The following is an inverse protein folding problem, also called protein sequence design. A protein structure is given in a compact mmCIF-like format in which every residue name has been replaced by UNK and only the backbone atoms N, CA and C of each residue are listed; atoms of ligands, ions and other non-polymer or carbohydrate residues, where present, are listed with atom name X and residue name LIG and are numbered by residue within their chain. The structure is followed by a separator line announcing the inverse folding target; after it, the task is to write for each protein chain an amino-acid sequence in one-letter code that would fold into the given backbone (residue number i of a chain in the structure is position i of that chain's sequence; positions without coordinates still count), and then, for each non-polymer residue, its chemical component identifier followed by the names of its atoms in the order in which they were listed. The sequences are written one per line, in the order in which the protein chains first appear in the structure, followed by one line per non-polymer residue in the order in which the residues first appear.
data_IF_850311085540
#
_entry.id   IF_850311085540
#
_cell.length_a   1.000
_cell.length_b   1.000
_cell.length_c   1.000
_cell.angle_alpha   90.00
_cell.angle_beta   90.00
_cell.angle_gamma   90.00
#
_symmetry.space_group_name_H-M   'P 1'
#
loop_
_entity.id
_entity.type
_entity.pdbx_description
1 polymer ?
#
# COMPACT_ATOMS: atom_id res chain seq x y z
N UNK A 1 -32.23 1.61 -6.40
CA UNK A 1 -31.74 2.21 -5.11
C UNK A 1 -30.36 2.47 -5.39
N UNK A 2 -29.71 3.53 -6.04
CA UNK A 2 -28.54 4.04 -5.98
C UNK A 2 -27.74 4.65 -4.34
N UNK A 3 -26.83 3.75 -3.65
CA UNK A 3 -26.86 4.81 -2.49
C UNK A 3 -25.72 5.91 -2.98
N UNK A 4 -25.59 6.76 -2.76
CA UNK A 4 -24.86 7.98 -2.97
C UNK A 4 -23.91 7.93 -1.60
N UNK A 5 -23.18 7.11 -1.93
CA UNK A 5 -22.06 7.20 -1.02
C UNK A 5 -21.76 8.44 -0.98
N UNK A 6 -21.68 9.29 0.08
CA UNK A 6 -20.57 10.64 0.55
C UNK A 6 -19.48 10.18 0.49
N UNK A 7 -18.68 11.04 0.12
CA UNK A 7 -17.26 10.93 -0.56
C UNK A 7 -16.24 10.16 0.52
N UNK A 8 -16.55 8.91 1.04
CA UNK A 8 -16.18 7.97 2.11
C UNK A 8 -14.56 8.06 2.45
N UNK A 9 -13.91 9.05 2.73
CA UNK A 9 -12.53 9.50 3.19
C UNK A 9 -11.92 7.73 3.96
N UNK A 10 -10.72 7.92 3.56
CA UNK A 10 -9.70 7.49 5.09
C UNK A 10 -9.38 8.54 6.08
N UNK A 11 -9.33 8.85 7.13
CA UNK A 11 -9.04 9.46 7.95
C UNK A 11 -7.64 9.30 8.72
N UNK A 12 -7.43 8.15 9.16
CA UNK A 12 -6.57 7.41 9.63
C UNK A 12 -6.29 6.26 9.90
N UNK A 13 -5.30 5.49 9.70
CA UNK A 13 -4.51 3.94 9.76
C UNK A 13 -4.32 3.91 11.43
N UNK A 14 -4.12 2.67 11.74
CA UNK A 14 -3.92 2.23 13.14
C UNK A 14 -3.02 0.85 12.91
N UNK A 15 -2.16 0.56 13.39
CA UNK A 15 -1.15 -0.84 13.14
C UNK A 15 -1.23 -1.76 14.16
N UNK A 16 -1.73 -2.95 14.28
CA UNK A 16 -1.40 -3.84 15.31
C UNK A 16 -0.17 -4.83 14.59
N UNK A 17 -0.12 -6.13 15.38
CA UNK A 17 0.99 -7.18 15.12
C UNK A 17 0.39 -7.55 13.63
N UNK A 18 -1.14 -8.13 14.06
CA UNK A 18 -1.93 -8.65 12.39
C UNK A 18 -2.47 -8.09 11.57
N UNK A 19 -2.96 -7.29 11.97
CA UNK A 19 -4.12 -6.36 10.91
C UNK A 19 -3.79 -4.85 10.82
N UNK A 20 -4.39 -4.67 10.18
CA UNK A 20 -4.25 -2.81 10.21
C UNK A 20 -5.85 -2.08 10.42
N UNK A 21 -6.38 -1.58 10.85
CA UNK A 21 -7.16 -0.55 10.56
C UNK A 21 -7.36 0.85 10.28
N UNK A 22 -8.61 1.01 9.29
CA UNK A 22 -8.67 2.11 8.74
C UNK A 22 -10.30 3.07 9.50
N UNK A 23 -10.00 4.18 9.92
CA UNK A 23 -10.78 4.51 9.97
C UNK A 23 -11.68 5.65 9.26
N UNK A 24 -12.87 5.78 9.05
CA UNK A 24 -13.38 6.59 7.40
C UNK A 24 -14.14 7.65 8.20
N UNK A 25 -14.43 8.66 6.92
CA UNK A 25 -14.98 10.44 7.95
C UNK A 25 -16.07 9.95 8.39
N UNK A 26 -16.76 8.74 8.39
CA UNK A 26 -18.53 8.74 8.48
C UNK A 26 -18.59 8.00 10.13
N UNK A 27 -17.01 7.89 10.52
CA UNK A 27 -16.82 7.15 12.26
C UNK A 27 -16.85 5.64 12.32
N UNK A 28 -17.16 4.81 10.96
CA UNK A 28 -16.76 3.36 10.38
C UNK A 28 -15.07 3.35 10.77
N UNK A 29 -15.26 1.90 11.14
CA UNK A 29 -13.73 1.47 11.42
C UNK A 29 -13.75 -0.13 10.51
N UNK A 30 -12.93 -0.28 10.16
CA UNK A 30 -12.47 -1.17 8.78
C UNK A 30 -11.08 -1.58 8.92
N UNK A 31 -11.05 -3.03 9.76
CA UNK A 31 -9.99 -4.14 10.18
C UNK A 31 -9.90 -4.71 8.95
N UNK A 32 -8.42 -5.09 8.84
CA UNK A 32 -8.19 -6.03 7.52
C UNK A 32 -6.87 -7.00 8.09
N UNK A 33 -6.82 -8.22 7.80
CA UNK A 33 -5.43 -8.65 8.44
C UNK A 33 -3.90 -8.25 7.03
N UNK A 34 -3.46 -7.98 7.67
CA UNK A 34 -1.68 -7.35 7.38
C UNK A 34 -1.01 -8.37 6.41
N UNK A 35 -1.08 -9.75 6.69
CA UNK A 35 -0.87 -10.51 5.95
C UNK A 35 -1.87 -10.80 4.39
N UNK A 36 -2.51 -10.19 4.26
CA UNK A 36 -3.28 -9.97 3.09
C UNK A 36 -2.65 -8.64 1.77
N UNK A 37 -1.87 -8.41 2.29
CA UNK A 37 -0.66 -7.12 1.78
C UNK A 37 0.19 -7.41 1.74
N UNK A 38 0.88 -8.26 0.69
CA UNK A 38 2.31 -8.73 1.01
C UNK A 38 2.92 -7.34 1.57
N UNK A 39 3.11 -6.33 0.83
CA UNK A 39 4.04 -5.26 1.01
C UNK A 39 3.99 -4.83 2.60
N UNK A 40 3.04 -4.46 2.40
CA UNK A 40 2.58 -3.92 4.03
C UNK A 40 2.91 -4.83 5.06
N UNK A 41 2.65 -6.23 5.12
CA UNK A 41 3.18 -7.12 5.75
C UNK A 41 4.53 -7.00 6.03
N UNK A 42 5.57 -6.55 5.04
CA UNK A 42 7.20 -6.77 4.64
C UNK A 42 7.71 -5.62 5.35
N UNK A 43 6.77 -4.50 5.32
CA UNK A 43 7.21 -2.66 6.16
C UNK A 43 7.49 -3.22 7.83
N UNK A 44 8.27 -2.09 7.99
CA UNK A 44 8.74 -1.81 9.51
C UNK A 44 7.44 -1.22 9.64
N UNK A 45 7.10 -1.09 11.21
CA UNK A 45 6.12 0.06 12.07
C UNK A 45 6.69 1.55 11.16
N UNK A 46 7.87 1.96 11.10
CA UNK A 46 8.16 3.04 10.97
C UNK A 46 7.86 3.27 9.54
N UNK A 47 7.89 2.45 8.13
CA UNK A 47 7.33 2.25 7.10
C UNK A 47 5.75 2.40 6.56
N UNK A 48 5.05 1.44 7.46
CA UNK A 48 3.76 1.90 7.66
C UNK A 48 3.14 2.72 8.32
N UNK A 49 3.88 3.58 9.39
CA UNK A 49 3.20 4.74 9.44
C UNK A 49 3.53 6.25 8.59
N UNK A 50 4.52 5.69 7.74
CA UNK A 50 4.33 6.94 6.68
C UNK A 50 3.50 6.41 5.62
N UNK A 51 2.28 7.33 5.19
CA UNK A 51 1.05 7.08 4.47
C UNK A 51 0.58 8.21 4.01
N UNK A 52 0.09 8.44 2.89
CA UNK A 52 -0.99 9.36 2.70
C UNK A 52 -2.29 9.16 2.10
N UNK A 53 -3.09 10.18 2.52
CA UNK A 53 -4.72 9.38 1.96
C UNK A 53 -4.91 10.42 0.87
N UNK A 54 -5.19 9.92 -0.15
CA UNK A 54 -5.86 10.48 -1.44
C UNK A 54 -6.82 10.10 -1.80
N UNK A 55 -7.79 10.71 -2.66
CA UNK A 55 -9.50 10.46 -2.90
C UNK A 55 -9.42 9.44 -3.18
N UNK A 56 -10.02 8.88 -2.05
CA UNK A 56 -10.59 7.50 -1.98
C UNK A 56 -9.77 5.93 -2.15
N UNK A 57 -8.27 6.40 -1.72
CA UNK A 57 -6.84 5.29 -1.40
C UNK A 57 -6.27 5.85 -0.02
N UNK A 58 -5.62 4.80 0.29
CA UNK A 58 -3.90 5.54 1.10
C UNK A 58 -2.95 4.87 0.30
N UNK A 59 -2.01 5.83 0.39
CA UNK A 59 -0.90 5.72 -0.42
C UNK A 59 0.52 5.43 0.76
N UNK A 60 0.96 3.73 0.89
CA UNK A 60 2.14 4.16 1.46
C UNK A 60 3.63 4.18 0.78
N UNK A 61 4.21 5.61 0.36
CA UNK A 61 5.20 5.70 -0.47
C UNK A 61 6.68 4.81 -0.37
N UNK A 62 6.69 4.43 1.21
CA UNK A 62 7.82 3.82 1.34
C UNK A 62 8.09 2.14 1.14
N UNK A 63 6.59 1.60 0.87
CA UNK A 63 6.46 0.70 0.24
C UNK A 63 6.00 0.19 -1.36
N UNK A 64 5.68 1.56 -2.12
CA UNK A 64 5.06 1.48 -2.97
C UNK A 64 3.75 0.34 -3.10
N UNK A 65 3.23 0.87 -2.06
CA UNK A 65 1.35 0.23 -1.97
C UNK A 65 0.49 1.03 -1.99
N UNK A 66 -0.84 0.99 -3.09
CA UNK A 66 -2.14 1.44 -2.62
C UNK A 66 -3.21 0.82 -2.73
N UNK A 67 -3.75 0.97 -1.07
CA UNK A 67 -5.01 0.47 -1.28
C UNK A 67 -5.85 1.81 -1.24
N UNK A 68 -7.40 0.54 -2.15
CA UNK A 68 -8.21 1.48 -2.12
C UNK A 68 -9.69 1.32 -1.11
N UNK A 69 -9.98 2.31 -1.20
CA UNK A 69 -11.08 2.37 0.26
C UNK A 69 -12.46 1.25 -0.19
N UNK A 70 -12.93 1.32 -1.28
CA UNK A 70 -13.71 0.42 -2.07
C UNK A 70 -13.13 -0.72 -1.86
N UNK A 71 -12.02 -1.49 -2.32
CA UNK A 71 -11.23 -2.90 -2.06
C UNK A 71 -11.30 -3.06 -0.64
N UNK A 72 -11.38 -2.57 0.00
CA UNK A 72 -11.21 -2.92 1.67
C UNK A 72 -12.82 -3.47 2.13
N UNK A 73 -13.70 -2.26 1.96
CA UNK A 73 -14.94 -2.05 2.46
C UNK A 73 -15.54 -4.31 1.63
N UNK A 74 -15.05 -4.11 0.27
CA UNK A 74 -15.80 -5.59 -0.62
C UNK A 74 -14.72 -6.60 0.06
N UNK A 75 -13.62 -6.32 1.21
CA UNK A 75 -13.10 -7.56 1.76
C UNK A 75 -11.83 -8.33 0.92
N UNK A 76 -11.51 -7.31 -0.36
CA UNK A 76 -10.38 -7.95 -1.38
C UNK A 76 -9.55 -7.72 -0.29
N UNK A 77 -8.54 -8.39 -1.48
CA UNK A 77 -6.91 -8.78 -0.71
C UNK A 77 -5.80 -8.26 -1.95
N UNK A 78 -4.63 -7.92 -1.56
CA UNK A 78 -3.58 -7.64 -2.72
C UNK A 78 -3.79 -8.77 -3.89
N UNK A 79 -3.79 -8.15 -5.34
CA UNK A 79 -3.71 -8.77 -6.37
C UNK A 79 -2.36 -9.05 -6.81
N UNK A 80 -1.57 -8.65 -5.79
CA UNK A 80 -0.20 -8.65 -6.55
C UNK A 80 0.28 -9.91 -6.93
N UNK A 81 0.67 -10.05 -7.97
CA UNK A 81 1.63 -11.00 -8.75
C UNK A 81 3.12 -11.67 -8.26
N UNK A 82 3.62 -12.87 -8.04
CA UNK A 82 4.98 -13.43 -7.78
C UNK A 82 6.33 -12.33 -8.13
N UNK A 83 6.22 -12.16 -9.03
CA UNK A 83 7.42 -11.66 -10.13
C UNK A 83 7.19 -10.10 -9.04
N UNK A 84 6.11 -9.27 -9.11
CA UNK A 84 6.10 -7.90 -8.50
C UNK A 84 6.45 -8.14 -7.07
N UNK A 85 6.15 -8.95 -6.30
CA UNK A 85 6.66 -9.08 -4.99
C UNK A 85 8.12 -9.44 -4.87
N UNK A 86 8.62 -10.07 -5.76
CA UNK A 86 9.87 -10.66 -5.76
C UNK A 86 10.79 -9.73 -6.47
N UNK A 87 10.59 -8.80 -6.90
CA UNK A 87 11.32 -7.49 -7.11
C UNK A 87 11.29 -6.30 -6.12
N UNK A 88 9.95 -6.48 -5.61
CA UNK A 88 9.81 -5.87 -4.52
C UNK A 88 11.01 -6.06 -3.16
N UNK A 89 11.04 -7.31 -2.68
CA UNK A 89 12.25 -7.35 -2.00
C UNK A 89 13.00 -7.51 -2.29
N UNK A 90 13.54 -7.78 -3.59
CA UNK A 90 14.96 -6.95 -3.89
C UNK A 90 15.28 -5.86 -3.71
N UNK A 91 13.92 -5.08 -4.11
CA UNK A 91 14.19 -3.25 -3.86
C UNK A 91 14.86 -3.21 -2.61
N UNK A 92 13.72 -3.65 -1.62
CA UNK A 92 13.62 -3.08 -0.66
C UNK A 92 15.12 -3.68 0.57
N UNK A 93 15.58 -4.73 -0.24
CA UNK A 93 16.84 -5.71 0.66
C UNK A 93 18.26 -4.75 0.37
N UNK A 94 18.01 -3.93 -1.12
CA UNK A 94 18.88 -3.20 -1.33
C UNK A 94 18.76 -1.79 -0.97
N UNK A 95 17.36 -1.18 -0.96
CA UNK A 95 17.55 0.23 -0.14
C UNK A 95 17.89 0.16 1.20
N UNK A 96 16.97 -1.10 2.13
CA UNK A 96 17.96 -1.18 3.43
C UNK A 96 19.16 -1.56 3.63
N UNK A 97 20.08 -2.04 2.53
CA UNK A 97 21.40 -2.21 2.49
C UNK A 97 22.25 -0.72 2.17
N UNK A 98 21.42 0.47 1.86
CA UNK A 98 21.53 2.33 1.81
C UNK A 98 22.50 1.67 0.13
N UNK A 99 22.35 0.90 -0.64
CA UNK A 99 23.05 0.33 -2.44
C UNK A 99 21.64 1.10 -3.20
N UNK A 100 20.65 1.99 -3.01
CA UNK A 100 19.54 2.51 -3.81
C UNK A 100 18.58 3.26 -2.67
N UNK A 101 18.80 4.79 -3.30
CA UNK A 101 17.39 5.37 -2.93
C UNK A 101 17.01 6.08 -3.59
N UNK A 102 16.85 5.12 -5.24
CA UNK A 102 15.53 5.52 -5.85
C UNK A 102 13.82 4.92 -5.85
N UNK A 103 12.85 5.39 -6.11
CA UNK A 103 11.50 4.87 -5.98
C UNK A 103 11.08 3.32 -6.80
N UNK A 104 10.65 2.65 -5.92
CA UNK A 104 10.59 1.80 -6.61
C UNK A 104 9.97 1.24 -7.70
N UNK A 105 8.92 2.19 -8.74
CA UNK A 105 8.57 2.36 -9.50
C UNK A 105 9.75 2.89 -10.94
N UNK A 106 10.92 3.48 -10.72
CA UNK A 106 12.09 4.10 -11.23
C UNK A 106 13.20 2.81 -11.18
N UNK A 107 12.80 1.97 -10.03
CA UNK A 107 14.30 1.06 -9.98
C UNK A 107 13.83 -0.06 -10.68
N UNK A 108 12.48 -0.46 -11.69
CA UNK A 108 12.21 -1.39 -13.05
C UNK A 108 11.29 -0.39 -13.78
N UNK A 109 11.22 0.68 -13.47
CA UNK A 109 11.00 1.08 -15.25
C UNK A 109 12.09 0.92 -16.30
N UNK A 110 11.06 0.30 -17.30
CA UNK A 110 11.93 -0.39 -18.36
C UNK A 110 13.15 0.25 -19.03
N UNK A 111 14.03 -0.25 -19.17
CA UNK A 111 15.63 0.01 -19.64
C UNK A 111 15.50 -0.12 -20.94
N UNK A 112 14.03 0.01 -21.36
CA UNK A 112 14.03 -0.58 -23.05
C UNK A 112 13.20 0.96 -23.29
N UNK A 113 13.34 2.12 -23.06
CA UNK A 113 12.90 3.63 -23.35
C UNK A 113 14.18 4.44 -23.59
N UNK A 114 15.17 4.24 -23.79
CA UNK A 114 16.20 4.82 -24.34
C UNK A 114 16.80 3.97 -25.68
N UNK A 115 16.86 4.34 -26.76
CA UNK A 115 18.02 3.76 -27.98
C UNK A 115 17.02 2.99 -29.26
N UNK A 116 17.03 3.37 -30.19
CA UNK A 116 17.14 5.28 -30.59
C UNK A 116 16.04 6.04 -31.24
#
# INVERSE_FOLDING_TARGET
MTILIENLQAVSVAFSETHFTVALSDGRLISTPLHWFPRLAYGTTAEREIYEIIDGAIHWPELDEDIEIMALLNGAKSGEGEKSLHRFRQWMQARRAGKTSAPFALAFANPLAVEP
#
